data_IF_121403573926
#
_entry.id   IF_121403573926
#
_cell.length_a   1.000
_cell.length_b   1.000
_cell.length_c   1.000
_cell.angle_alpha   90.00
_cell.angle_beta   90.00
_cell.angle_gamma   90.00
#
_symmetry.space_group_name_H-M   'P 1'
#
loop_
_entity.id
_entity.type
_entity.pdbx_description
1 polymer ?
#
# COMPACT_ATOMS: atom_id res chain seq x y z
N UNK A 1 11.00 0.35 11.28
CA UNK A 1 10.69 -1.41 11.62
C UNK A 1 11.33 -1.77 10.36
N UNK A 2 12.95 -2.46 10.20
CA UNK A 2 13.24 -2.78 8.81
C UNK A 2 13.41 -4.40 8.80
N UNK A 3 12.87 -4.79 7.85
CA UNK A 3 12.50 -6.16 7.45
C UNK A 3 12.30 -6.45 6.00
N UNK A 4 12.89 -5.65 5.19
CA UNK A 4 13.44 -6.02 3.91
C UNK A 4 13.91 -7.49 3.80
N UNK A 5 13.78 -8.43 2.83
CA UNK A 5 14.57 -9.10 1.85
C UNK A 5 14.47 -10.49 3.03
N UNK A 6 13.24 -10.99 3.26
CA UNK A 6 13.07 -11.79 3.95
C UNK A 6 11.83 -12.69 4.09
N UNK A 7 12.14 -13.76 4.33
CA UNK A 7 10.51 -15.02 4.15
C UNK A 7 9.42 -15.33 4.84
N UNK A 8 8.92 -13.53 5.26
CA UNK A 8 7.71 -13.03 5.92
C UNK A 8 6.60 -13.54 4.72
N UNK A 9 5.72 -14.37 5.68
CA UNK A 9 4.55 -14.31 4.69
C UNK A 9 3.32 -13.85 5.01
N UNK A 10 3.12 -13.68 6.92
CA UNK A 10 2.08 -12.76 7.31
C UNK A 10 2.79 -11.90 8.14
N UNK A 11 2.71 -10.84 8.61
CA UNK A 11 2.08 -9.64 9.56
C UNK A 11 2.11 -9.60 10.37
N UNK A 12 2.50 -9.98 11.41
CA UNK A 12 2.03 -10.89 13.31
C UNK A 12 2.99 -10.15 14.36
N UNK A 13 2.62 -9.98 15.56
CA UNK A 13 3.61 -9.76 16.12
C UNK A 13 3.74 -8.07 16.53
N UNK A 14 2.55 -7.12 15.86
CA UNK A 14 3.02 -5.66 15.81
C UNK A 14 2.02 -4.92 16.70
N UNK A 15 1.29 -5.86 17.63
CA UNK A 15 0.35 -4.79 18.45
C UNK A 15 0.55 -4.12 19.05
N UNK A 16 1.71 -4.27 19.58
CA UNK A 16 2.12 -3.43 20.98
C UNK A 16 3.26 -2.12 20.41
N UNK A 17 3.65 -2.05 18.55
CA UNK A 17 4.07 -0.97 17.91
C UNK A 17 3.33 -0.10 17.84
N UNK A 18 2.71 0.56 18.75
CA UNK A 18 1.83 1.48 18.40
C UNK A 18 1.77 2.72 18.03
N UNK A 19 3.36 3.26 18.30
CA UNK A 19 4.23 4.14 17.74
C UNK A 19 5.22 4.07 16.78
N UNK A 20 4.74 3.37 16.26
CA UNK A 20 5.27 2.82 15.04
C UNK A 20 5.30 4.03 13.87
N UNK A 21 6.56 4.69 13.28
CA UNK A 21 6.36 5.57 12.29
C UNK A 21 6.69 4.69 10.55
N UNK A 22 7.54 4.07 10.50
CA UNK A 22 7.84 3.27 9.52
C UNK A 22 8.10 1.81 9.52
N UNK A 23 7.47 1.51 8.80
CA UNK A 23 7.38 -0.57 8.27
C UNK A 23 8.07 -1.09 7.18
N UNK A 24 9.04 -1.32 6.99
CA UNK A 24 9.28 -1.79 5.78
C UNK A 24 9.35 -3.31 5.57
N UNK A 25 8.55 -3.66 4.32
CA UNK A 25 8.50 -5.10 4.34
C UNK A 25 9.07 -5.41 2.98
N UNK A 26 9.56 -4.73 1.97
CA UNK A 26 10.42 -4.82 1.16
C UNK A 26 10.56 -6.63 0.73
N UNK A 27 10.55 -7.08 -0.35
CA UNK A 27 10.90 -8.51 -0.54
C UNK A 27 10.55 -9.25 0.56
N UNK A 28 9.64 -9.68 0.63
CA UNK A 28 9.10 -10.98 1.26
C UNK A 28 8.03 -11.87 0.67
N UNK A 29 7.27 -12.56 1.24
CA UNK A 29 6.39 -13.87 0.46
C UNK A 29 4.46 -13.03 0.81
N UNK A 30 4.65 -11.85 1.51
CA UNK A 30 3.22 -11.43 1.87
C UNK A 30 2.08 -11.13 0.59
N UNK A 31 0.86 -12.04 0.96
CA UNK A 31 -0.12 -12.53 -0.02
C UNK A 31 -1.25 -11.61 0.50
N UNK A 32 -1.77 -11.35 1.76
CA UNK A 32 -2.68 -9.98 2.07
C UNK A 32 -1.93 -9.28 3.35
N UNK A 33 -2.74 -7.93 3.10
CA UNK A 33 -2.32 -6.89 4.35
C UNK A 33 -3.41 -7.08 5.37
N UNK A 34 -2.74 -7.55 6.41
CA UNK A 34 -3.14 -8.07 8.04
C UNK A 34 -2.30 -7.54 8.82
N UNK A 35 -3.43 -7.68 10.07
CA UNK A 35 -1.91 -7.08 11.31
C UNK A 35 -1.63 -5.94 11.67
N UNK A 36 -1.98 -4.85 10.67
CA UNK A 36 -1.88 -3.62 11.13
C UNK A 36 -2.48 -2.76 11.64
N UNK A 37 -3.65 -3.24 12.31
CA UNK A 37 -4.39 -2.43 13.11
C UNK A 37 -3.98 -1.55 14.25
N UNK A 38 -3.40 -1.70 14.94
CA UNK A 38 -2.62 -0.99 16.10
C UNK A 38 -1.81 0.19 15.48
N UNK A 39 -1.24 -0.18 14.60
CA UNK A 39 -0.23 0.98 14.00
C UNK A 39 -0.85 2.36 13.43
N UNK A 40 -1.75 3.11 14.09
CA UNK A 40 -2.55 4.32 13.72
C UNK A 40 -1.14 5.79 14.01
N UNK A 41 -0.31 5.19 14.08
CA UNK A 41 0.69 6.30 13.36
C UNK A 41 1.56 5.99 12.83
N UNK A 42 1.74 5.07 11.48
CA UNK A 42 2.11 4.76 10.72
C UNK A 42 2.10 5.95 9.35
N UNK A 43 3.18 6.40 9.07
CA UNK A 43 3.35 7.13 7.87
C UNK A 43 3.94 6.79 6.95
N UNK A 44 5.15 5.64 7.00
CA UNK A 44 5.06 5.20 5.56
C UNK A 44 5.42 3.63 5.63
N UNK A 45 4.57 3.29 4.73
CA UNK A 45 4.58 1.55 4.70
C UNK A 45 5.51 1.12 3.17
N UNK A 46 6.60 0.28 3.22
CA UNK A 46 6.80 -0.02 3.10
C UNK A 46 7.03 -1.87 2.01
N UNK A 47 6.26 -2.22 0.98
CA UNK A 47 5.52 -3.54 1.42
C UNK A 47 5.85 -3.96 -0.85
N UNK A 48 6.69 -3.26 -1.44
CA UNK A 48 7.25 -3.41 -2.71
C UNK A 48 7.84 -4.83 -2.90
N UNK A 49 7.44 -6.28 -4.19
CA UNK A 49 8.57 -6.98 -4.26
C UNK A 49 7.72 -7.99 -3.21
N UNK A 50 6.09 -8.46 -3.24
CA UNK A 50 5.33 -9.45 -2.46
C UNK A 50 4.00 -9.91 -3.15
N UNK A 51 3.66 -10.56 -3.08
CA UNK A 51 2.36 -11.45 -3.70
C UNK A 51 1.09 -10.82 -3.09
N UNK A 52 0.91 -9.31 -3.04
CA UNK A 52 -0.14 -9.11 -2.64
C UNK A 52 -1.27 -9.31 -3.97
N UNK A 53 -2.55 -9.45 -3.94
CA UNK A 53 -3.36 -9.37 -4.93
C UNK A 53 -4.37 -8.26 -4.93
N UNK A 54 -4.54 -8.04 -3.15
CA UNK A 54 -5.99 -7.17 -3.25
C UNK A 54 -4.68 -6.23 -2.21
N UNK A 55 -5.63 -4.81 -2.40
CA UNK A 55 -5.36 -3.98 -1.28
C UNK A 55 -6.59 -3.83 0.37
N UNK A 56 -6.34 -3.90 0.82
CA UNK A 56 -7.13 -3.90 2.38
C UNK A 56 -6.39 -4.05 3.61
N UNK A 57 -7.20 -3.70 4.94
CA UNK A 57 -6.69 -3.75 6.19
C UNK A 57 -5.62 -2.70 6.73
N UNK A 58 -5.84 -1.32 4.96
CA UNK A 58 -5.37 -0.24 5.64
C UNK A 58 -6.04 0.98 6.20
N UNK A 59 -7.27 0.33 6.43
CA UNK A 59 -8.43 1.51 7.35
C UNK A 59 -7.89 2.24 8.28
N UNK A 60 -6.75 1.49 8.97
CA UNK A 60 -6.31 2.45 10.73
C UNK A 60 -5.38 3.09 10.19
N UNK A 61 -4.70 3.18 8.96
CA UNK A 61 -3.85 3.86 8.71
C UNK A 61 -3.66 5.25 8.57
N UNK A 62 -4.91 5.97 8.93
CA UNK A 62 -5.20 7.50 8.42
C UNK A 62 -4.21 8.40 8.48
N UNK A 63 -2.61 7.88 8.68
CA UNK A 63 -1.49 8.71 8.71
C UNK A 63 -0.72 8.72 7.73
N UNK A 64 -0.93 7.30 6.97
CA UNK A 64 -0.21 7.17 5.61
C UNK A 64 0.25 7.99 4.82
N UNK A 65 1.38 8.76 4.99
CA UNK A 65 2.25 9.37 3.69
C UNK A 65 2.57 8.74 2.79
N UNK A 66 3.10 7.55 2.46
CA UNK A 66 3.68 6.62 1.97
C UNK A 66 3.18 5.33 1.68
N UNK A 67 2.52 5.30 0.48
CA UNK A 67 2.76 3.76 0.39
C UNK A 67 3.35 3.23 -0.78
N UNK A 68 4.26 2.18 -0.28
CA UNK A 68 4.88 1.30 -1.74
C UNK A 68 4.00 0.04 -1.85
N UNK A 69 3.65 -0.42 -2.99
CA UNK A 69 3.08 -1.41 -3.29
C UNK A 69 3.40 -2.13 -4.51
N UNK A 70 4.62 -1.50 -5.02
CA UNK A 70 5.16 -1.84 -6.48
C UNK A 70 5.90 -3.23 -6.57
N UNK A 71 5.74 -4.11 -7.58
CA UNK A 71 6.18 -5.17 -7.71
C UNK A 71 4.75 -5.95 -7.02
N UNK A 72 3.91 -6.49 -7.20
CA UNK A 72 2.76 -7.51 -6.30
C UNK A 72 1.68 -7.79 -7.57
N UNK A 73 0.55 -8.06 -7.00
CA UNK A 73 -0.22 -8.78 -8.08
C UNK A 73 -1.78 -8.47 -8.09
N UNK A 74 -1.59 -6.68 -7.98
CA UNK A 74 -2.99 -6.22 -7.29
C UNK A 74 -3.33 -6.06 -8.66
N UNK A 75 -5.20 -6.42 -8.74
CA UNK A 75 -5.58 -6.28 -10.31
C UNK A 75 -6.75 -4.94 -10.07
N UNK A 76 -6.88 -4.71 -8.73
CA UNK A 76 -7.95 -3.22 -8.81
C UNK A 76 -7.42 -2.28 -7.22
N UNK A 77 -7.77 -0.69 -7.73
CA UNK A 77 -7.45 0.17 -6.94
C UNK A 77 -8.68 0.63 -6.16
N UNK A 78 -8.66 -0.41 -4.89
CA UNK A 78 -9.65 -0.62 -3.85
C UNK A 78 -8.90 -0.43 -2.58
N UNK A 79 -9.53 -0.17 -1.71
CA UNK A 79 -9.02 -0.47 -0.24
C UNK A 79 -8.22 1.09 0.12
N UNK A 80 -8.66 1.72 -0.41
CA UNK A 80 -7.60 3.36 -0.12
C UNK A 80 -8.18 4.32 0.57
N UNK A 81 -9.54 3.91 0.46
CA UNK A 81 -10.59 4.87 0.77
C UNK A 81 -10.13 5.78 1.92
N UNK A 82 -9.68 5.55 3.37
CA UNK A 82 -9.09 6.15 4.71
C UNK A 82 -7.46 6.62 4.28
N UNK A 83 -6.89 6.56 3.32
CA UNK A 83 -5.56 7.41 3.25
C UNK A 83 -5.40 9.14 2.19
N UNK A 84 -5.96 9.77 3.25
CA UNK A 84 -6.77 11.33 3.02
C UNK A 84 -5.27 11.95 2.87
N UNK A 85 -4.67 11.35 3.79
CA UNK A 85 -3.33 12.10 3.64
C UNK A 85 -1.93 11.19 2.90
N UNK A 86 -2.05 10.57 1.66
CA UNK A 86 -1.24 9.91 0.85
C UNK A 86 -0.56 11.00 0.22
N UNK A 87 0.69 11.25 -0.37
CA UNK A 87 1.67 12.02 -0.57
C UNK A 87 2.25 11.50 -1.89
N UNK A 88 2.59 10.02 -1.70
CA UNK A 88 3.15 9.30 -2.22
C UNK A 88 2.90 7.86 -2.50
N UNK A 89 2.24 7.29 -3.27
CA UNK A 89 1.36 5.76 -3.97
C UNK A 89 2.56 5.59 -5.33
N UNK A 90 2.90 3.95 -4.64
CA UNK A 90 4.02 3.41 -6.00
C UNK A 90 3.11 2.58 -6.25
N UNK A 91 2.66 1.89 -7.04
CA UNK A 91 1.58 0.70 -8.23
C UNK A 91 2.44 0.20 -9.46
N UNK A 92 3.32 0.56 -9.58
CA UNK A 92 4.19 -0.15 -10.79
C UNK A 92 4.53 -1.65 -10.86
N UNK A 93 4.45 -2.29 -11.74
CA UNK A 93 4.69 -3.65 -12.03
C UNK A 93 3.52 -4.42 -10.97
N UNK A 94 2.30 -4.16 -10.92
CA UNK A 94 1.01 -5.18 -10.82
C UNK A 94 -0.02 -5.38 -11.75
N UNK A 95 -0.76 -5.60 -11.58
CA UNK A 95 -1.92 -6.01 -12.47
C UNK A 95 -3.04 -5.58 -12.58
N UNK A 96 -3.02 -3.95 -12.37
CA UNK A 96 -4.44 -3.02 -12.58
C UNK A 96 -4.36 -2.92 -14.28
N UNK A 97 -5.29 -2.96 -14.61
CA UNK A 97 -5.28 -2.52 -16.01
C UNK A 97 -4.95 -0.86 -16.59
N UNK A 98 -3.82 -1.22 -17.67
CA UNK A 98 -3.49 0.58 -17.81
C UNK A 98 -4.74 0.95 -18.24
N UNK A 99 -5.36 1.42 -18.86
CA UNK A 99 -6.71 2.30 -18.63
C UNK A 99 -7.14 2.80 -17.38
N UNK A 100 -7.14 2.20 -16.50
CA UNK A 100 -7.71 2.50 -15.07
C UNK A 100 -6.52 3.32 -14.47
N UNK A 101 -5.00 2.93 -14.83
CA UNK A 101 -4.12 3.95 -14.33
C UNK A 101 -4.35 5.40 -15.41
N UNK A 102 -4.84 5.31 -16.82
CA UNK A 102 -4.56 6.41 -17.52
C UNK A 102 -5.45 7.32 -16.89
N UNK A 103 -6.58 6.41 -17.03
CA UNK A 103 -8.05 7.36 -16.38
C UNK A 103 -7.65 8.22 -14.92
N UNK A 104 -7.04 7.48 -13.99
CA UNK A 104 -6.14 8.08 -13.05
C UNK A 104 -5.16 8.91 -12.84
N UNK A 105 -4.63 9.24 -14.04
CA UNK A 105 -3.75 10.46 -14.42
C UNK A 105 -1.83 9.62 -14.85
N UNK A 106 -2.12 8.09 -14.89
CA UNK A 106 -0.83 7.43 -14.54
C UNK A 106 0.01 7.20 -13.84
N UNK A 107 1.00 6.74 -14.08
CA UNK A 107 1.97 6.44 -13.01
C UNK A 107 3.63 7.18 -13.88
N UNK A 108 4.30 7.57 -13.30
CA UNK A 108 5.60 8.52 -13.40
C UNK A 108 6.53 7.16 -13.90
N UNK A 109 7.63 7.78 -14.48
CA UNK A 109 8.56 6.80 -15.01
C UNK A 109 9.41 5.92 -13.68
N UNK A 110 9.39 6.23 -12.60
CA UNK A 110 9.29 5.57 -11.00
C UNK A 110 8.47 4.52 -10.88
N UNK A 111 7.26 4.49 -11.43
CA UNK A 111 5.92 3.93 -11.22
C UNK A 111 5.17 4.53 -10.12
N UNK A 112 5.48 5.84 -9.22
CA UNK A 112 4.29 6.66 -8.48
C UNK A 112 3.18 7.60 -9.54
N UNK A 113 2.23 6.92 -8.50
CA UNK A 113 0.91 7.87 -9.21
C UNK A 113 1.37 9.41 -9.01
N UNK A 114 1.08 9.77 -10.01
CA UNK A 114 1.10 11.37 -10.34
C UNK A 114 -0.01 12.15 -9.33
N UNK A 115 -0.89 11.22 -8.84
CA UNK A 115 -1.79 12.39 -7.74
C UNK A 115 -2.44 10.95 -7.30
N UNK A 116 -1.85 10.75 -5.73
CA UNK A 116 -2.07 9.58 -5.09
C UNK A 116 -3.55 9.47 -4.36
N UNK A 117 -3.78 11.29 -4.20
CA UNK A 117 -5.60 11.24 -3.63
C UNK A 117 -6.48 11.00 -4.67
N UNK A 118 -6.53 11.49 -6.15
CA UNK A 118 -7.21 10.67 -7.61
C UNK A 118 -7.50 9.31 -7.08
N UNK A 119 -6.26 8.26 -6.83
CA UNK A 119 -6.65 6.87 -6.38
C UNK A 119 -7.50 6.41 -5.28
N UNK A 120 -7.17 7.90 -4.27
CA UNK A 120 -8.01 7.21 -3.07
C UNK A 120 -9.45 7.67 -2.93
N UNK A 121 -9.85 8.84 -4.36
CA UNK A 121 -11.07 9.32 -3.98
C UNK A 121 -11.96 7.94 -5.52
N UNK A 122 -10.98 7.22 -6.42
CA UNK A 122 -11.62 6.48 -6.93
C UNK A 122 -12.12 5.13 -6.31
N UNK A 123 -11.36 4.72 -5.09
CA UNK A 123 -11.56 3.98 -4.39
C UNK A 123 -12.72 4.38 -3.55
N UNK A 124 -13.44 5.43 -3.33
CA UNK A 124 -14.23 5.94 -2.58
C UNK A 124 -15.72 5.76 -3.32
N UNK A 125 -15.69 5.57 -4.60
CA UNK A 125 -16.40 5.55 -5.42
C UNK A 125 -16.81 4.00 -5.91
N UNK A 126 -15.60 3.25 -6.12
CA UNK A 126 -16.22 1.71 -7.11
C UNK A 126 -15.87 0.90 -5.72
N UNK A 127 -16.98 0.82 -5.06
CA UNK A 127 -17.13 -0.29 -4.07
C UNK A 127 -17.68 -1.69 -4.63
#
# INVERSE_FOLDING_TARGET
LWLNANEISKIRGLDNCKNMKILNLKQNNITRIEGLYSLTELENLFLSENKIGEIKGLEPLIKLETLDLGQNQIIQVKGLESLTNLKDLWLADNLIPEKVLDQLGGLDSGGCAADPLKFVKYSLVNL
#
